data_IF_751459054970
#
_entry.id   IF_751459054970
#
_cell.length_a   1.000
_cell.length_b   1.000
_cell.length_c   1.000
_cell.angle_alpha   90.00
_cell.angle_beta   90.00
_cell.angle_gamma   90.00
#
_symmetry.space_group_name_H-M   'P 1'
#
loop_
_entity.id
_entity.type
_entity.pdbx_description
1 polymer ?
#
# COMPACT_ATOMS: atom_id res chain seq x y z
N UNK A 1 -9.06 1.93 8.96
CA UNK A 1 -10.73 3.31 9.17
C UNK A 1 -10.39 4.01 7.87
N UNK A 2 -9.76 4.42 7.67
CA UNK A 2 -9.40 5.47 5.95
C UNK A 2 -9.90 4.45 4.98
N UNK A 3 -10.21 2.95 4.81
CA UNK A 3 -9.80 2.43 3.28
C UNK A 3 -11.95 2.52 3.60
N UNK A 4 -12.41 2.18 4.78
CA UNK A 4 -13.41 2.02 5.26
C UNK A 4 -14.98 3.45 4.36
N UNK A 5 -14.13 4.78 5.02
CA UNK A 5 -14.50 5.65 4.59
C UNK A 5 -14.10 5.84 2.84
N UNK A 6 -13.54 5.39 2.15
CA UNK A 6 -13.47 5.74 0.72
C UNK A 6 -14.25 4.21 0.19
N UNK A 7 -15.15 3.14 0.61
CA UNK A 7 -16.03 2.92 0.24
C UNK A 7 -17.11 3.29 0.26
N UNK A 8 -17.39 4.50 0.75
CA UNK A 8 -18.70 5.43 0.76
C UNK A 8 -18.90 6.35 -0.33
N UNK A 9 -17.66 6.57 -0.97
CA UNK A 9 -17.66 7.45 -2.13
C UNK A 9 -18.17 7.11 -3.27
N UNK A 10 -19.30 7.91 -3.56
CA UNK A 10 -20.36 7.14 -4.20
C UNK A 10 -19.57 6.87 -6.10
N UNK A 11 -18.79 7.29 -6.09
CA UNK A 11 -17.67 6.86 -7.51
C UNK A 11 -17.65 5.36 -7.70
N UNK A 12 -17.21 4.90 -5.68
CA UNK A 12 -17.47 3.46 -5.70
C UNK A 12 -18.38 2.80 -5.44
N UNK A 13 -19.79 3.35 -4.95
CA UNK A 13 -20.82 3.22 -4.75
C UNK A 13 -21.82 2.78 -6.07
N UNK A 14 -20.91 3.39 -7.14
CA UNK A 14 -21.68 3.40 -8.40
C UNK A 14 -20.96 1.78 -9.19
N UNK A 15 -20.05 1.10 -8.50
CA UNK A 15 -19.57 -0.12 -9.32
C UNK A 15 -19.73 -1.00 -7.95
N UNK A 16 -20.73 -1.95 -8.29
CA UNK A 16 -20.65 -2.91 -7.56
C UNK A 16 -19.52 -3.99 -7.21
N UNK A 17 -18.49 -4.04 -8.38
CA UNK A 17 -17.36 -4.62 -8.28
C UNK A 17 -16.22 -4.33 -7.28
N UNK A 18 -16.08 -2.69 -7.64
CA UNK A 18 -14.82 -2.01 -6.81
C UNK A 18 -15.22 -2.06 -5.35
N UNK A 19 -16.90 -1.90 -4.71
CA UNK A 19 -17.15 -1.63 -3.37
C UNK A 19 -17.08 -2.93 -2.99
N UNK A 20 -17.28 -4.15 -3.30
CA UNK A 20 -17.05 -5.46 -3.08
C UNK A 20 -15.66 -5.65 -2.98
N UNK A 21 -14.47 -5.20 -3.84
CA UNK A 21 -13.28 -5.70 -4.04
C UNK A 21 -12.90 -4.81 -2.62
N UNK A 22 -13.21 -3.69 -2.23
CA UNK A 22 -12.86 -2.74 -1.22
C UNK A 22 -13.31 -3.56 0.02
N UNK A 23 -14.22 -3.61 0.06
CA UNK A 23 -15.31 -4.80 1.21
C UNK A 23 -14.38 -5.79 1.73
N UNK A 24 -14.39 -6.88 0.79
CA UNK A 24 -12.96 -8.01 0.98
C UNK A 24 -11.81 -7.46 1.40
N UNK A 25 -11.05 -6.21 0.71
CA UNK A 25 -10.01 -5.47 1.02
C UNK A 25 -9.43 -5.96 3.14
N UNK A 26 -10.84 -4.57 3.11
CA UNK A 26 -11.36 -4.03 4.61
C UNK A 26 -11.61 -5.37 5.49
N UNK A 27 -12.46 -6.13 5.20
CA UNK A 27 -12.58 -7.48 5.95
C UNK A 27 -11.49 -8.26 5.82
N UNK A 28 -10.50 -8.69 5.23
CA UNK A 28 -9.17 -9.01 5.37
C UNK A 28 -8.39 -8.69 6.04
N UNK A 29 -7.84 -7.47 5.81
CA UNK A 29 -7.37 -6.40 6.89
C UNK A 29 -7.64 -6.76 8.60
N UNK A 30 -9.26 -6.74 8.69
CA UNK A 30 -9.56 -6.51 10.39
C UNK A 30 -9.31 -7.78 10.24
N UNK A 31 -9.80 -9.18 9.92
CA UNK A 31 -9.25 -10.17 10.00
C UNK A 31 -7.87 -10.92 10.69
N UNK A 32 -6.99 -10.30 9.81
CA UNK A 32 -5.76 -10.17 10.41
C UNK A 32 -5.30 -9.14 11.22
N UNK A 33 -5.68 -7.71 11.47
CA UNK A 33 -5.51 -6.97 12.73
C UNK A 33 -5.92 -7.87 13.64
N UNK A 34 -6.95 -8.77 13.90
CA UNK A 34 -7.67 -9.08 15.15
C UNK A 34 -6.91 -10.55 15.41
N UNK A 35 -6.75 -11.28 13.81
CA UNK A 35 -5.26 -12.28 14.80
C UNK A 35 -4.03 -11.83 15.22
N UNK A 36 -3.51 -11.05 14.69
CA UNK A 36 -2.18 -10.03 15.29
C UNK A 36 -2.30 -9.92 16.70
N UNK A 37 -3.64 -9.23 16.86
CA UNK A 37 -4.05 -8.49 18.40
C UNK A 37 -4.50 -9.51 19.14
N UNK A 38 -4.63 -10.77 18.87
CA UNK A 38 -4.66 -12.02 19.82
C UNK A 38 -3.49 -12.54 20.05
N UNK A 39 -2.82 -13.09 19.14
CA UNK A 39 -1.47 -13.53 18.96
C UNK A 39 -0.73 -12.36 20.25
N UNK A 40 -0.49 -11.13 20.11
CA UNK A 40 0.41 -10.42 20.68
C UNK A 40 -0.35 -9.87 22.25
N UNK A 41 -1.21 -10.09 22.34
CA UNK A 41 -1.98 -9.90 23.98
C UNK A 41 -1.15 -10.39 25.02
N UNK A 42 -0.61 -11.54 24.85
CA UNK A 42 0.47 -12.28 25.85
C UNK A 42 1.71 -11.87 25.88
N UNK A 43 2.54 -10.76 24.97
CA UNK A 43 4.03 -10.31 24.45
C UNK A 43 3.70 -8.62 25.16
N UNK A 44 4.90 -8.68 26.20
CA UNK A 44 5.11 -7.47 26.62
C UNK A 44 6.10 -6.59 25.83
N UNK A 45 6.38 -6.84 24.61
CA UNK A 45 7.34 -5.97 23.56
C UNK A 45 6.58 -4.39 22.91
N UNK A 46 7.63 -3.88 23.71
CA UNK A 46 7.16 -2.36 23.18
C UNK A 46 7.76 -2.24 21.39
N UNK A 47 6.42 -1.95 20.76
CA UNK A 47 6.43 -2.12 19.58
C UNK A 47 7.44 -0.88 19.06
N UNK A 48 8.51 -0.41 18.15
CA UNK A 48 9.10 0.05 18.09
C UNK A 48 8.63 0.95 16.57
N UNK A 49 8.02 2.10 16.82
CA UNK A 49 8.14 3.07 14.94
C UNK A 49 9.10 3.85 14.94
N UNK A 50 9.32 3.50 13.59
CA UNK A 50 10.77 3.94 13.29
C UNK A 50 10.32 4.31 12.32
N UNK A 51 10.76 5.97 12.32
CA UNK A 51 10.20 6.62 10.87
C UNK A 51 11.40 6.79 10.21
N UNK A 52 11.51 6.49 8.98
CA UNK A 52 12.60 6.46 7.98
C UNK A 52 12.55 7.39 6.67
N UNK A 53 12.40 8.08 6.80
CA UNK A 53 12.19 9.31 5.92
C UNK A 53 13.27 9.61 4.97
N UNK A 54 13.53 8.73 4.10
CA UNK A 54 14.37 9.06 2.84
C UNK A 54 14.00 10.58 1.88
N UNK A 55 15.11 11.34 1.57
CA UNK A 55 14.71 12.37 0.63
C UNK A 55 14.01 12.35 -0.32
N UNK A 56 14.64 10.60 -1.14
CA UNK A 56 14.53 10.26 -2.37
C UNK A 56 13.20 9.88 -2.65
N UNK A 57 12.11 9.73 -2.07
CA UNK A 57 10.97 8.97 -1.96
C UNK A 57 10.70 10.27 -1.66
N UNK A 58 10.74 10.99 -1.08
CA UNK A 58 10.17 12.56 -0.85
C UNK A 58 9.31 13.17 -2.55
N UNK A 59 10.77 13.82 -2.78
CA UNK A 59 11.14 14.09 -3.92
C UNK A 59 10.71 13.16 -5.34
N UNK A 60 10.35 11.99 -5.14
CA UNK A 60 9.86 10.91 -6.07
C UNK A 60 8.38 11.59 -6.28
N UNK A 61 7.87 11.49 -4.59
CA UNK A 61 6.31 11.09 -4.68
C UNK A 61 6.43 13.30 -5.01
N UNK A 62 6.61 14.18 -5.03
CA UNK A 62 6.46 15.28 -5.27
C UNK A 62 6.16 15.11 -7.08
N UNK A 63 7.19 14.73 -7.57
CA UNK A 63 7.23 15.12 -9.28
C UNK A 63 6.03 14.41 -9.69
N UNK A 64 5.56 13.06 -9.18
CA UNK A 64 4.53 11.85 -9.67
C UNK A 64 3.11 12.93 -9.51
N UNK A 65 2.98 13.30 -8.10
CA UNK A 65 1.88 14.03 -7.59
C UNK A 65 1.62 15.43 -8.77
N UNK A 66 2.97 16.13 -9.21
CA UNK A 66 2.74 17.56 -10.38
C UNK A 66 2.71 16.41 -11.70
N UNK A 67 3.05 15.26 -12.16
CA UNK A 67 2.24 14.72 -13.23
C UNK A 67 1.22 14.03 -13.06
N UNK A 68 0.09 13.62 -11.77
CA UNK A 68 -0.94 13.39 -11.91
C UNK A 68 -1.87 14.71 -11.75
N UNK A 69 -1.10 15.67 -11.22
CA UNK A 69 -2.11 17.15 -11.32
C UNK A 69 -2.09 17.99 -12.44
N UNK A 70 -0.99 17.91 -13.57
CA UNK A 70 -0.83 18.04 -14.74
C UNK A 70 -1.77 17.63 -15.23
N UNK A 71 -2.00 16.13 -15.56
CA UNK A 71 -2.48 15.23 -16.31
C UNK A 71 -4.31 15.24 -15.90
N UNK A 72 -4.23 15.01 -14.74
CA UNK A 72 -5.73 15.47 -14.46
C UNK A 72 -6.37 16.99 -14.77
N UNK A 73 -5.30 18.29 -14.89
CA UNK A 73 -5.66 19.26 -15.37
C UNK A 73 -6.33 19.19 -17.23
N UNK A 74 -5.52 18.24 -17.75
CA UNK A 74 -6.16 17.58 -19.38
C UNK A 74 -7.32 16.99 -19.42
N UNK A 75 -7.32 16.02 -18.30
CA UNK A 75 -7.54 14.93 -18.71
C UNK A 75 -8.41 14.47 -17.53
N UNK A 76 -10.15 14.98 -17.30
CA UNK A 76 -11.15 14.73 -16.43
C UNK A 76 -10.97 13.03 -15.38
N UNK A 77 -11.24 12.25 -16.25
CA UNK A 77 -11.14 11.12 -15.97
C UNK A 77 -10.10 10.34 -14.85
N UNK A 78 -9.06 11.28 -14.78
CA UNK A 78 -7.51 11.07 -13.69
C UNK A 78 -8.31 11.37 -12.24
N UNK A 79 -9.07 12.42 -11.76
CA UNK A 79 -10.30 12.75 -10.74
C UNK A 79 -10.77 11.79 -10.52
N UNK A 80 -11.79 10.74 -11.49
CA UNK A 80 -12.50 9.68 -11.02
C UNK A 80 -11.59 8.71 -10.67
N UNK A 81 -10.25 8.34 -10.74
CA UNK A 81 -9.47 7.40 -10.36
C UNK A 81 -8.48 7.79 -9.50
N UNK A 82 -8.94 9.20 -8.94
CA UNK A 82 -7.66 9.57 -7.12
C UNK A 82 -8.55 9.11 -6.28
N UNK A 83 -9.57 8.50 -6.25
CA UNK A 83 -10.18 7.79 -4.88
C UNK A 83 -10.11 6.46 -4.98
N UNK A 84 -9.72 5.43 -5.86
CA UNK A 84 -9.35 4.82 -6.15
C UNK A 84 -7.45 4.35 -6.09
N UNK A 85 -6.85 5.49 -6.27
CA UNK A 85 -5.53 5.81 -5.98
C UNK A 85 -5.37 5.93 -4.39
N UNK A 86 -6.25 6.75 -4.17
CA UNK A 86 -5.81 6.87 -2.13
C UNK A 86 -6.61 5.23 -1.65
N UNK A 87 -7.92 4.58 -2.19
CA UNK A 87 -7.77 3.39 -1.60
C UNK A 87 -6.76 2.26 -1.78
N UNK A 88 -5.92 2.21 -2.92
CA UNK A 88 -4.53 1.76 -2.54
C UNK A 88 -3.32 1.93 -1.64
N UNK A 89 -3.19 3.31 -1.70
CA UNK A 89 -2.21 3.90 -0.56
C UNK A 89 -2.57 3.16 0.58
N UNK A 90 -3.81 3.54 1.12
CA UNK A 90 -4.53 2.72 2.43
C UNK A 90 -4.20 1.21 2.60
N UNK A 91 -4.38 0.66 1.42
CA UNK A 91 -4.40 -0.63 1.54
C UNK A 91 -3.02 -0.95 2.25
N UNK A 92 -1.78 -0.58 0.92
CA UNK A 92 -0.24 -0.56 1.32
C UNK A 92 -0.15 -0.05 2.17
N UNK A 93 -0.01 0.83 2.89
CA UNK A 93 0.23 1.01 4.48
C UNK A 93 -0.63 0.23 5.24
N UNK A 94 -1.98 -0.38 5.48
CA UNK A 94 -2.25 -1.03 6.33
C UNK A 94 -1.79 -2.13 6.37
N UNK A 95 -1.82 -3.08 5.14
CA UNK A 95 -0.91 -4.50 4.79
C UNK A 95 0.48 -4.39 4.75
N UNK A 96 0.97 -3.31 3.96
CA UNK A 96 2.70 -3.61 4.79
C UNK A 96 2.83 -3.11 6.73
N UNK A 97 1.84 -2.40 7.00
CA UNK A 97 2.16 -2.40 8.66
C UNK A 97 1.84 -3.21 9.39
N UNK A 98 1.17 -4.25 8.87
CA UNK A 98 0.16 -5.88 9.69
C UNK A 98 1.39 -6.56 9.18
N UNK A 99 2.11 -6.52 7.95
CA UNK A 99 2.70 -7.97 7.54
C UNK A 99 4.28 -7.43 8.25
N UNK A 100 4.63 -6.11 8.74
CA UNK A 100 5.63 -5.86 9.66
C UNK A 100 5.58 -6.17 10.38
N UNK A 101 4.68 -5.76 11.18
CA UNK A 101 3.73 -6.14 12.40
C UNK A 101 4.36 -7.80 12.69
N UNK A 102 3.39 -8.04 12.05
CA UNK A 102 3.39 -10.19 11.78
C UNK A 102 4.72 -10.94 11.96
N UNK A 103 6.00 -9.74 11.30
CA UNK A 103 7.53 -10.80 11.08
C UNK A 103 8.46 -9.97 11.93
N UNK A 104 8.04 -8.68 12.40
CA UNK A 104 9.44 -7.76 12.99
C UNK A 104 8.83 -7.35 14.00
N UNK A 105 9.38 -6.61 15.25
CA UNK A 105 8.83 -5.81 16.02
C UNK A 105 9.05 -4.65 16.46
N UNK A 106 9.95 -3.75 14.67
CA UNK A 106 9.21 -2.58 14.16
C UNK A 106 8.50 -2.08 12.87
N UNK A 107 7.83 -1.34 13.01
CA UNK A 107 7.05 -0.82 12.11
C UNK A 107 8.04 0.67 11.26
N UNK A 108 8.24 0.20 10.16
CA UNK A 108 8.44 1.93 9.56
C UNK A 108 7.58 2.32 8.55
N UNK A 109 7.53 3.26 8.99
CA UNK A 109 6.92 4.29 8.39
C UNK A 109 7.15 5.31 7.48
N UNK A 110 7.44 4.97 5.90
CA UNK A 110 8.35 5.68 4.96
C UNK A 110 7.40 5.67 3.64
N UNK A 111 7.71 6.88 2.78
CA UNK A 111 7.16 7.18 1.57
C UNK A 111 7.32 6.26 0.86
N UNK A 112 7.57 4.95 1.05
CA UNK A 112 8.09 3.72 -0.23
C UNK A 112 6.84 3.59 -1.23
N UNK A 113 5.46 3.13 -0.43
CA UNK A 113 4.91 3.16 -0.89
C UNK A 113 3.56 3.93 -1.99
N UNK A 114 4.10 5.25 -2.00
CA UNK A 114 3.51 6.19 -2.84
C UNK A 114 4.27 6.20 -4.24
N UNK A 115 5.78 6.40 -4.16
CA UNK A 115 6.15 6.03 -6.05
C UNK A 115 5.53 4.77 -6.82
N UNK A 116 5.80 3.49 -5.93
CA UNK A 116 5.34 2.22 -6.19
C UNK A 116 3.86 2.38 -6.93
N UNK A 117 2.65 2.88 -6.14
CA UNK A 117 1.34 3.20 -6.53
C UNK A 117 1.35 4.34 -7.83
N UNK A 118 1.90 5.62 -7.40
CA UNK A 118 1.59 6.29 -8.80
C UNK A 118 2.22 5.77 -10.13
N UNK A 119 3.52 5.31 -9.92
CA UNK A 119 4.21 4.61 -11.32
C UNK A 119 3.42 3.64 -11.75
N UNK A 120 2.90 2.16 -10.77
CA UNK A 120 2.25 1.57 -11.05
C UNK A 120 0.71 2.18 -12.20
N UNK A 121 0.36 2.92 -11.38
CA UNK A 121 -1.03 4.10 -12.17
C UNK A 121 -0.81 4.66 -12.98
N UNK A 122 -0.26 5.02 -13.57
CA UNK A 122 0.76 5.76 -14.66
C UNK A 122 1.05 5.28 -16.04
N UNK A 123 1.16 3.80 -15.82
CA UNK A 123 1.01 3.02 -17.30
C UNK A 123 0.08 2.00 -16.87
N UNK A 124 -1.16 1.82 -15.99
CA UNK A 124 -1.64 0.20 -15.53
C UNK A 124 -2.59 0.88 -14.91
N UNK A 125 -4.01 1.03 -15.97
CA UNK A 125 -5.22 1.56 -15.25
C UNK A 125 -6.00 0.55 -15.45
N UNK A 126 -6.50 0.07 -14.45
CA UNK A 126 -7.10 -1.37 -13.98
C UNK A 126 -8.42 -0.73 -14.14
N UNK A 127 -9.58 -1.87 -14.92
CA UNK A 127 -10.99 -1.63 -15.15
C UNK A 127 -11.82 -1.64 -13.89
N UNK A 128 -12.46 -0.46 -13.73
CA UNK A 128 -13.63 -1.00 -12.52
C UNK A 128 -13.65 -2.59 -11.98
N UNK A 129 -14.11 -3.44 -13.32
CA UNK A 129 -14.31 -4.74 -13.10
C UNK A 129 -13.20 -5.64 -12.57
N UNK A 130 -12.21 -5.38 -12.72
CA UNK A 130 -11.09 -6.11 -12.43
C UNK A 130 -10.06 -5.66 -11.25
N UNK A 131 -10.65 -4.60 -10.65
CA UNK A 131 -9.99 -3.79 -9.59
C UNK A 131 -9.18 -4.41 -8.55
N UNK A 132 -10.16 -5.91 -8.47
CA UNK A 132 -9.22 -6.49 -7.16
C UNK A 132 -8.17 -6.92 -7.41
N UNK A 133 -7.81 -7.22 -8.88
CA UNK A 133 -6.44 -7.43 -9.14
C UNK A 133 -5.29 -6.58 -8.84
N UNK A 134 -5.80 -5.16 -8.95
CA UNK A 134 -4.70 -4.38 -8.19
C UNK A 134 -4.48 -4.52 -6.53
N UNK A 135 -5.61 -4.94 -5.90
CA UNK A 135 -5.00 -4.99 -4.38
C UNK A 135 -4.18 -6.33 -4.48
N UNK A 136 -4.62 -7.66 -5.25
CA UNK A 136 -3.55 -8.66 -5.05
C UNK A 136 -2.39 -8.85 -5.59
N UNK A 137 -2.07 -7.62 -6.60
CA UNK A 137 -0.43 -6.96 -7.33
C UNK A 137 -0.01 -6.24 -6.00
N UNK A 138 -0.43 -5.59 -5.64
CA UNK A 138 -0.04 -4.82 -4.65
C UNK A 138 0.25 -5.75 -3.09
N UNK A 139 -0.93 -7.05 -3.00
CA UNK A 139 -0.36 -7.55 -1.83
C UNK A 139 0.99 -8.34 -2.01
N UNK A 140 1.14 -8.81 -3.26
CA UNK A 140 2.02 -10.07 -3.72
C UNK A 140 3.03 -9.30 -4.26
N UNK A 141 3.47 -8.28 -4.21
CA UNK A 141 4.66 -7.15 -4.62
C UNK A 141 5.17 -6.86 -3.33
N UNK A 142 3.96 -6.12 -2.19
CA UNK A 142 4.57 -6.53 -0.64
C UNK A 142 5.08 -7.52 -0.17
N UNK A 143 4.50 -8.64 -0.35
CA UNK A 143 5.04 -10.21 0.14
C UNK A 143 6.17 -10.36 -0.67
N UNK A 144 6.47 -10.23 -1.61
CA UNK A 144 7.52 -10.85 -2.47
C UNK A 144 8.68 -9.32 -1.96
N UNK A 145 8.23 -8.33 -1.95
CA UNK A 145 9.45 -7.44 -1.13
C UNK A 145 9.87 -8.25 0.20
N UNK A 146 9.09 -8.68 1.13
CA UNK A 146 9.20 -9.01 2.32
C UNK A 146 9.89 -10.22 2.43
N UNK A 147 9.43 -11.19 1.80
CA UNK A 147 10.25 -12.63 1.74
C UNK A 147 11.60 -13.17 0.97
N UNK A 148 11.64 -12.17 -0.15
CA UNK A 148 12.52 -12.15 -1.32
C UNK A 148 13.56 -11.24 -0.09
N UNK A 149 14.26 -11.88 0.92
CA UNK A 149 15.35 -11.09 1.17
C UNK A 149 16.51 -11.90 0.90
N UNK A 150 18.19 -11.44 1.07
CA UNK A 150 19.14 -12.71 0.40
C UNK A 150 20.26 -12.04 1.47
N UNK A 151 20.77 -13.49 2.20
CA UNK A 151 21.64 -13.07 3.28
C UNK A 151 23.09 -12.99 2.22
N UNK A 152 23.74 -12.34 2.21
CA UNK A 152 25.05 -11.57 2.00
C UNK A 152 25.61 -11.80 3.24
N UNK A 153 26.91 -12.45 2.91
CA UNK A 153 27.91 -12.03 4.83
C UNK A 153 27.71 -11.89 5.92
N UNK A 154 26.53 -12.82 5.93
CA UNK A 154 25.69 -12.68 7.47
C UNK A 154 24.90 -11.69 7.99
N UNK A 155 24.34 -10.56 6.42
CA UNK A 155 23.82 -9.61 6.91
C UNK A 155 22.68 -9.49 5.86
N UNK A 156 21.02 -9.48 6.75
CA UNK A 156 19.90 -9.38 5.95
C UNK A 156 20.15 -7.73 4.61
N UNK A 157 20.27 -8.39 3.48
CA UNK A 157 20.26 -7.43 2.74
C UNK A 157 19.12 -7.51 1.31
N UNK A 158 18.69 -6.31 0.98
CA UNK A 158 17.46 -6.90 -0.10
C UNK A 158 18.75 -7.03 -1.45
N UNK A 159 18.11 -7.91 -1.92
CA UNK A 159 18.55 -8.57 -3.47
C UNK A 159 18.79 -7.19 -4.21
N UNK A 160 18.24 -6.11 -4.61
CA UNK A 160 18.37 -4.99 -5.48
C UNK A 160 18.60 -4.36 -4.34
N UNK A 161 20.44 -3.77 -3.95
CA UNK A 161 20.68 -2.91 -3.46
C UNK A 161 21.91 -2.42 -4.54
N UNK A 162 21.61 -1.52 -5.67
CA UNK A 162 22.35 -1.06 -6.48
C UNK A 162 23.91 -0.50 -6.46
N UNK A 163 24.41 -0.27 -4.88
CA UNK A 163 25.39 0.27 -4.54
C UNK A 163 26.74 -0.89 -4.52
N UNK A 164 26.63 -1.80 -5.04
CA UNK A 164 27.99 -2.49 -5.24
C UNK A 164 28.41 -2.11 -6.50
#
# INVERSE_FOLDING_TARGET
MGLLLVSFVPRIQANLVLTRSLWAAVIGLLVWQIALFVRLRGTSEVRSFHQILRPQHYLQASVQVAVFVYWGYFWRPVYDHAWLLVAQLLFAYVFDMLLSWSRRDSYVLGFGPFPIIFSTNLFLWFRDDWFYLQFLMLAAGFLGKEFVRWQRDGQDTHIFNPSA
#
